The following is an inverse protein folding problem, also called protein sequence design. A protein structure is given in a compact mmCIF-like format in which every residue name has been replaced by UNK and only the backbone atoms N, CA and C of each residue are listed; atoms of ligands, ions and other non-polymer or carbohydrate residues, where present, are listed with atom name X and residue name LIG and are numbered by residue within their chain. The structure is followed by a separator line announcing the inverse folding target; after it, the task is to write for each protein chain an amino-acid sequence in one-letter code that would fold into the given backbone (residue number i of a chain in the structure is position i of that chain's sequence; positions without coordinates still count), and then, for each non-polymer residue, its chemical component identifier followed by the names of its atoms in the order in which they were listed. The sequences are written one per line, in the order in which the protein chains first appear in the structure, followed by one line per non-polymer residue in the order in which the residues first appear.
data_IF_169244835568
#
_entry.id   IF_169244835568
#
_cell.length_a   1.000
_cell.length_b   1.000
_cell.length_c   1.000
_cell.angle_alpha   90.00
_cell.angle_beta   90.00
_cell.angle_gamma   90.00
#
_symmetry.space_group_name_H-M   'P 1'
#
loop_
_entity.id
_entity.type
_entity.pdbx_description
1 polymer ?
#
# COMPACT_ATOMS: atom_id res chain seq x y z
N UNK A 1 25.52 65.01 45.55
CA UNK A 1 25.09 64.46 44.94
C UNK A 1 24.72 64.19 43.37
N UNK A 2 24.86 63.02 42.25
CA UNK A 2 24.89 63.31 41.22
C UNK A 2 23.89 62.18 40.57
N UNK A 3 22.73 62.56 40.34
CA UNK A 3 21.27 61.90 40.10
C UNK A 3 21.96 61.43 38.49
N UNK A 4 21.90 59.75 38.39
CA UNK A 4 21.90 59.06 37.26
C UNK A 4 20.73 58.33 36.52
N UNK A 5 20.35 59.34 35.60
CA UNK A 5 19.48 58.66 34.95
C UNK A 5 19.19 57.72 33.80
N UNK A 6 18.59 56.82 34.50
CA UNK A 6 18.30 55.25 33.70
C UNK A 6 17.30 55.47 32.88
N UNK A 7 17.57 55.48 31.41
CA UNK A 7 16.53 55.11 30.45
C UNK A 7 16.30 53.54 30.30
N UNK A 8 15.03 53.11 30.55
CA UNK A 8 14.18 51.98 29.95
C UNK A 8 13.78 52.09 28.94
N UNK A 9 14.43 51.33 28.08
CA UNK A 9 14.03 51.12 26.55
C UNK A 9 13.44 49.85 26.83
N UNK A 10 11.66 49.97 26.61
CA UNK A 10 10.73 48.95 26.13
C UNK A 10 11.06 48.78 25.04
N UNK A 11 11.38 47.04 24.74
CA UNK A 11 11.12 46.87 23.32
C UNK A 11 9.99 46.13 23.49
N UNK A 12 8.36 46.88 22.84
CA UNK A 12 7.40 45.74 21.55
C UNK A 12 7.97 44.97 21.16
N UNK A 13 8.25 43.70 21.63
CA UNK A 13 8.12 42.70 20.58
C UNK A 13 6.91 42.45 20.02
N UNK A 14 6.18 43.13 19.15
CA UNK A 14 5.45 42.31 18.15
C UNK A 14 5.69 41.17 17.54
N UNK A 15 5.07 39.86 17.74
CA UNK A 15 4.79 38.65 17.46
C UNK A 15 4.02 38.74 16.49
N UNK A 16 4.31 38.49 15.10
CA UNK A 16 3.85 38.31 14.33
C UNK A 16 3.29 37.09 13.97
N UNK A 17 2.09 37.03 14.26
CA UNK A 17 1.27 35.84 14.34
C UNK A 17 1.38 35.63 12.36
N UNK A 18 2.51 34.83 12.22
CA UNK A 18 1.99 34.82 10.90
C UNK A 18 1.29 33.43 10.54
N UNK A 19 -0.04 34.11 10.29
CA UNK A 19 -1.20 32.53 9.94
C UNK A 19 -0.28 31.63 9.00
N UNK A 20 0.38 30.69 9.37
CA UNK A 20 0.52 29.24 8.76
C UNK A 20 -0.22 29.03 7.93
N UNK A 21 -0.41 29.76 6.40
CA UNK A 21 -1.36 29.36 5.32
C UNK A 21 -1.04 27.75 5.26
N UNK A 22 -2.20 27.04 5.04
CA UNK A 22 -2.11 25.66 5.03
C UNK A 22 -1.41 25.40 3.76
N UNK A 23 -0.34 24.19 3.42
CA UNK A 23 0.69 24.28 2.41
C UNK A 23 -0.01 22.86 1.84
N UNK A 24 -0.14 23.40 0.56
CA UNK A 24 -0.99 22.04 -0.08
C UNK A 24 0.62 20.89 0.08
N UNK A 25 -0.34 20.04 0.00
CA UNK A 25 0.91 18.39 -0.39
C UNK A 25 2.08 18.24 -1.27
N UNK A 26 3.34 17.97 -0.86
CA UNK A 26 4.09 17.98 -1.19
C UNK A 26 4.60 16.85 -2.00
N UNK A 27 3.81 15.47 -1.69
CA UNK A 27 3.76 14.43 -2.35
C UNK A 27 3.80 14.76 -3.97
N UNK A 28 4.23 13.21 -4.96
CA UNK A 28 4.27 13.14 -6.16
C UNK A 28 3.40 12.70 -6.76
N UNK A 29 2.77 11.32 -5.26
CA UNK A 29 2.10 10.66 -5.57
C UNK A 29 1.22 10.17 -4.43
N UNK A 30 -0.10 10.21 -4.63
CA UNK A 30 -1.28 9.68 -3.62
C UNK A 30 -2.32 8.76 -3.96
N UNK A 31 -2.99 8.28 -3.38
CA UNK A 31 -4.06 6.99 -3.90
C UNK A 31 -4.28 5.84 -3.37
N UNK A 32 -4.78 4.88 -4.25
CA UNK A 32 -4.72 3.51 -3.34
C UNK A 32 -4.76 2.21 -4.28
N UNK A 33 -4.53 1.06 -3.73
CA UNK A 33 -4.13 -0.27 -4.07
C UNK A 33 -6.41 -0.32 -4.93
N UNK A 34 -5.95 -1.18 -6.07
CA UNK A 34 -7.28 -1.31 -6.42
C UNK A 34 -7.42 -2.79 -6.75
N UNK A 35 -7.92 -3.97 -5.44
CA UNK A 35 -7.82 -5.40 -6.03
C UNK A 35 -8.84 -5.77 -6.12
N UNK A 36 -8.56 -7.14 -6.63
CA UNK A 36 -9.63 -7.76 -7.83
C UNK A 36 -9.34 -9.02 -8.20
N UNK A 37 -7.70 -8.85 -9.04
CA UNK A 37 -7.92 -9.32 -9.88
C UNK A 37 -6.89 -10.85 -9.68
N UNK A 38 -6.35 -10.38 -8.07
CA UNK A 38 -5.54 -11.27 -7.42
C UNK A 38 -6.53 -12.35 -6.36
N UNK A 39 -7.43 -11.87 -6.88
CA UNK A 39 -8.33 -12.49 -5.40
C UNK A 39 -8.84 -14.27 -5.82
N UNK A 40 -8.99 -14.98 -4.87
CA UNK A 40 -9.24 -16.33 -4.72
C UNK A 40 -7.90 -17.13 -5.73
N UNK A 41 -6.76 -17.04 -4.41
CA UNK A 41 -5.89 -17.81 -4.62
C UNK A 41 -5.73 -19.16 -4.80
N UNK A 42 -6.50 -19.87 -3.75
CA UNK A 42 -6.20 -21.31 -3.98
C UNK A 42 -7.01 -21.74 -5.42
N UNK A 43 -7.54 -20.63 -6.30
CA UNK A 43 -8.03 -21.12 -7.70
C UNK A 43 -7.58 -20.64 -8.77
N UNK A 44 -6.24 -21.37 -9.29
CA UNK A 44 -5.79 -21.42 -10.31
C UNK A 44 -5.67 -21.87 -11.41
N UNK A 45 -6.16 -21.56 -12.92
CA UNK A 45 -5.77 -20.10 -12.76
C UNK A 45 -7.46 -19.11 -12.36
N UNK A 46 -8.43 -20.33 -12.17
CA UNK A 46 -9.49 -19.80 -11.51
C UNK A 46 -10.26 -19.08 -12.88
N UNK A 47 -11.51 -18.67 -12.46
CA UNK A 47 -12.80 -17.95 -13.51
C UNK A 47 -12.68 -16.44 -12.95
N UNK A 48 -12.71 -15.46 -14.32
CA UNK A 48 -12.96 -14.08 -14.29
C UNK A 48 -14.81 -14.10 -13.57
N UNK A 49 -14.85 -13.13 -12.85
CA UNK A 49 -16.54 -13.04 -12.47
C UNK A 49 -16.84 -14.14 -11.34
N UNK A 50 -16.32 -15.12 -10.91
CA UNK A 50 -16.18 -16.06 -10.30
C UNK A 50 -14.79 -15.93 -8.95
N UNK A 51 -14.14 -16.21 -9.20
CA UNK A 51 -12.61 -16.06 -8.21
C UNK A 51 -11.79 -15.41 -8.10
N UNK A 52 -11.99 -14.29 -9.47
CA UNK A 52 -11.18 -13.09 -9.50
C UNK A 52 -12.08 -12.04 -10.16
N UNK A 53 -11.98 -10.64 -10.42
CA UNK A 53 -12.45 -9.60 -11.06
C UNK A 53 -11.45 -8.45 -11.34
N UNK A 54 -11.50 -7.71 -12.34
CA UNK A 54 -10.91 -6.59 -12.98
C UNK A 54 -11.39 -5.64 -12.55
N UNK A 55 -10.58 -4.26 -11.38
CA UNK A 55 -11.58 -2.73 -11.12
C UNK A 55 -11.54 -2.49 -12.70
N UNK A 56 -12.76 -1.34 -12.51
CA UNK A 56 -12.53 -0.56 -14.15
C UNK A 56 -13.26 1.04 -13.83
N UNK A 57 -13.49 1.74 -14.24
CA UNK A 57 -13.62 2.76 -14.44
C UNK A 57 -14.38 3.42 -13.28
N UNK A 58 -15.65 2.64 -13.13
CA UNK A 58 -16.25 2.86 -11.64
C UNK A 58 -15.42 3.04 -10.28
N UNK A 59 -14.77 2.19 -10.44
CA UNK A 59 -14.26 1.98 -9.03
C UNK A 59 -12.71 3.00 -8.80
N UNK A 60 -12.41 3.44 -9.87
CA UNK A 60 -11.30 4.37 -10.07
C UNK A 60 -11.29 5.90 -10.50
N UNK A 61 -12.38 6.52 -10.94
CA UNK A 61 -13.13 7.74 -11.23
C UNK A 61 -13.51 8.20 -9.83
N UNK A 62 -14.21 7.80 -9.11
CA UNK A 62 -14.35 8.77 -7.53
C UNK A 62 -13.24 8.65 -6.76
N UNK A 63 -12.03 8.44 -6.75
CA UNK A 63 -10.52 8.54 -6.25
C UNK A 63 -9.87 9.24 -7.03
N UNK A 64 -10.22 9.74 -8.54
CA UNK A 64 -9.33 10.45 -8.91
C UNK A 64 -9.89 11.72 -8.80
N UNK A 65 -11.34 11.54 -8.99
CA UNK A 65 -12.36 13.00 -8.52
C UNK A 65 -11.74 13.49 -6.84
N UNK A 66 -11.35 12.95 -6.40
CA UNK A 66 -10.93 12.89 -4.95
C UNK A 66 -9.46 13.69 -4.80
N UNK A 67 -8.63 13.59 -6.45
CA UNK A 67 -7.46 13.94 -6.02
C UNK A 67 -6.41 12.87 -6.09
N UNK A 68 -6.55 11.76 -5.84
CA UNK A 68 -5.91 10.87 -6.55
C UNK A 68 -5.04 10.42 -7.46
N UNK A 69 -4.19 10.31 -7.81
CA UNK A 69 -3.35 10.27 -8.99
C UNK A 69 -2.18 9.09 -9.09
N UNK A 70 -2.33 8.00 -8.60
CA UNK A 70 -1.49 6.73 -8.59
C UNK A 70 -2.72 5.48 -7.76
N UNK A 71 -2.61 4.10 -9.19
CA UNK A 71 -3.48 3.34 -8.61
C UNK A 71 -2.42 2.13 -8.93
N UNK A 72 -2.10 1.16 -7.55
CA UNK A 72 -1.95 -0.11 -7.68
C UNK A 72 -2.49 -1.17 -7.92
N UNK A 73 -2.56 -2.01 -9.04
CA UNK A 73 -3.11 -3.25 -9.34
C UNK A 73 -2.45 -4.29 -9.33
N UNK A 74 -2.93 -5.14 -8.20
CA UNK A 74 -2.56 -6.44 -7.68
C UNK A 74 -3.02 -7.41 -9.17
N UNK A 75 -2.49 -8.24 -9.28
CA UNK A 75 -2.94 -9.59 -10.12
C UNK A 75 -1.81 -10.90 -10.04
N UNK A 76 -2.44 -12.12 -10.57
CA UNK A 76 -1.56 -13.29 -10.02
C UNK A 76 -0.37 -13.24 -11.29
N UNK A 77 1.11 -14.00 -10.95
CA UNK A 77 1.63 -14.08 -11.96
C UNK A 77 1.34 -15.72 -12.89
N UNK A 78 0.35 -16.18 -11.97
CA UNK A 78 0.26 -17.77 -12.42
C UNK A 78 -1.08 -17.47 -13.71
N UNK A 79 -1.48 -16.75 -13.07
CA UNK A 79 -2.68 -16.50 -14.13
C UNK A 79 -2.52 -15.65 -15.07
N UNK A 80 -1.75 -15.02 -15.40
CA UNK A 80 -0.65 -14.06 -16.03
C UNK A 80 -0.01 -14.77 -17.25
N UNK A 81 1.22 -15.61 -16.71
CA UNK A 81 2.02 -16.41 -17.32
C UNK A 81 1.98 -17.93 -16.22
N UNK A 82 1.07 -19.13 -17.42
CA UNK A 82 0.76 -19.88 -16.20
C UNK A 82 1.87 -20.97 -16.62
N UNK A 83 2.24 -21.98 -15.79
CA UNK A 83 3.17 -23.33 -16.05
C UNK A 83 4.02 -22.60 -15.48
N UNK A 84 5.17 -22.00 -16.12
CA UNK A 84 6.54 -21.49 -15.79
C UNK A 84 6.43 -20.25 -16.11
N UNK A 85 7.42 -19.49 -15.51
CA UNK A 85 8.07 -18.31 -15.30
C UNK A 85 8.57 -17.65 -16.56
N UNK A 86 9.03 -18.63 -17.91
CA UNK A 86 9.09 -18.75 -19.30
C UNK A 86 8.28 -18.78 -20.13
N UNK A 87 7.01 -18.81 -19.91
CA UNK A 87 6.29 -19.36 -20.57
C UNK A 87 5.74 -17.87 -21.56
N UNK A 88 4.45 -17.97 -22.24
CA UNK A 88 3.68 -17.04 -22.85
C UNK A 88 2.90 -17.03 -22.12
N UNK A 89 2.23 -15.20 -22.08
CA UNK A 89 1.48 -14.99 -21.07
C UNK A 89 -0.15 -15.81 -21.13
N UNK A 90 -0.84 -15.69 -21.14
CA UNK A 90 -2.13 -15.91 -20.95
C UNK A 90 -3.12 -14.82 -21.55
N UNK A 91 -3.47 -14.61 -23.06
CA UNK A 91 -3.92 -13.81 -23.97
C UNK A 91 -5.07 -12.63 -23.51
N UNK A 92 -5.44 -13.49 -22.95
CA UNK A 92 -6.74 -12.78 -22.33
C UNK A 92 -7.03 -12.39 -20.85
N UNK A 93 -5.98 -13.04 -20.01
CA UNK A 93 -5.59 -12.08 -18.59
C UNK A 93 -4.53 -10.60 -18.56
N UNK A 94 -3.77 -11.18 -19.67
CA UNK A 94 -2.92 -9.70 -20.27
C UNK A 94 -3.87 -8.58 -20.85
N UNK A 95 -4.48 -8.97 -22.06
CA UNK A 95 -5.57 -8.51 -22.48
C UNK A 95 -6.23 -7.29 -21.29
N UNK A 96 -7.07 -7.94 -20.08
CA UNK A 96 -7.50 -7.84 -19.16
C UNK A 96 -6.51 -6.84 -18.45
N UNK A 97 -5.24 -6.91 -17.85
CA UNK A 97 -4.43 -5.90 -17.44
C UNK A 97 -4.47 -4.92 -18.06
N UNK A 98 -4.20 -4.62 -19.63
CA UNK A 98 -3.84 -4.20 -20.26
C UNK A 98 -5.69 -3.15 -20.24
N UNK A 99 -6.55 -3.54 -20.11
CA UNK A 99 -7.44 -2.73 -20.40
C UNK A 99 -7.63 -2.46 -18.92
N UNK A 100 -7.32 -2.41 -17.92
CA UNK A 100 -7.17 -1.93 -16.61
C UNK A 100 -6.59 -0.80 -16.56
N UNK A 101 -4.75 -0.84 -16.72
CA UNK A 101 -3.90 -0.43 -16.75
C UNK A 101 -4.17 1.15 -17.75
N UNK A 102 -4.81 0.95 -18.88
CA UNK A 102 -5.38 1.65 -19.84
C UNK A 102 -6.32 2.53 -19.11
N UNK A 103 -7.56 1.93 -18.53
CA UNK A 103 -8.63 2.69 -17.59
C UNK A 103 -7.80 4.11 -17.04
N UNK A 104 -6.97 3.59 -15.54
CA UNK A 104 -6.67 3.97 -14.86
C UNK A 104 -5.65 5.62 -15.75
N UNK A 105 -4.82 5.05 -16.52
CA UNK A 105 -3.79 5.76 -17.58
C UNK A 105 -4.51 7.03 -18.61
N UNK A 106 -5.51 6.70 -19.06
CA UNK A 106 -6.92 7.57 -19.73
C UNK A 106 -7.26 8.69 -18.92
N UNK A 107 -7.34 8.14 -17.27
CA UNK A 107 -7.59 9.32 -16.30
C UNK A 107 -6.86 10.46 -16.01
N UNK A 108 -5.12 10.21 -16.62
CA UNK A 108 -4.11 10.71 -15.90
C UNK A 108 -3.73 10.51 -14.99
N UNK A 109 -3.84 9.49 -14.31
CA UNK A 109 -3.50 8.40 -13.40
C UNK A 109 -2.14 7.75 -13.56
N UNK A 110 -1.25 7.49 -12.71
CA UNK A 110 -0.30 6.52 -12.94
C UNK A 110 -0.61 5.07 -12.14
N UNK A 111 -0.40 3.91 -13.49
CA UNK A 111 -1.08 2.78 -13.04
C UNK A 111 0.52 1.70 -12.72
N UNK A 112 0.06 1.16 -11.25
CA UNK A 112 1.22 0.04 -10.85
C UNK A 112 0.85 -1.07 -11.05
N UNK A 113 1.64 -1.91 -11.75
CA UNK A 113 1.40 -3.25 -12.63
C UNK A 113 2.43 -4.19 -11.11
N UNK A 114 1.36 -4.49 -10.38
CA UNK A 114 2.26 -5.54 -9.20
C UNK A 114 1.80 -6.62 -8.93
N UNK A 115 2.34 -7.70 -9.49
CA UNK A 115 2.64 -9.18 -9.86
C UNK A 115 2.44 -9.77 -7.75
N UNK A 116 1.23 -9.94 -7.68
CA UNK A 116 1.14 -10.03 -6.09
C UNK A 116 1.12 -11.11 -5.30
N UNK A 117 2.62 -11.78 -5.21
CA UNK A 117 3.00 -12.86 -5.36
C UNK A 117 3.82 -13.32 -4.24
N UNK A 118 4.57 -12.47 -2.97
CA UNK A 118 4.99 -12.51 -2.41
C UNK A 118 6.41 -13.35 -2.80
N UNK A 119 7.08 -13.16 -3.33
CA UNK A 119 8.46 -13.82 -4.37
C UNK A 119 7.92 -15.21 -4.28
N UNK A 120 6.66 -15.83 -4.75
CA UNK A 120 6.65 -17.16 -4.57
C UNK A 120 5.74 -16.95 -6.36
N UNK A 121 6.20 -18.36 -6.92
CA UNK A 121 5.03 -19.16 -8.04
C UNK A 121 4.76 -20.30 -7.97
N UNK A 122 3.63 -20.61 -8.30
CA UNK A 122 2.71 -21.24 -7.56
C UNK A 122 3.10 -22.08 -5.96
N UNK A 123 3.20 -21.08 -5.19
CA UNK A 123 3.57 -21.48 -3.51
C UNK A 123 4.95 -21.32 -3.77
N UNK A 124 6.04 -22.17 -4.93
CA UNK A 124 7.27 -21.89 -4.40
C UNK A 124 8.04 -20.91 -4.76
N UNK A 125 8.75 -20.92 -3.37
CA UNK A 125 9.99 -19.61 -3.93
C UNK A 125 10.27 -19.22 -5.10
N UNK A 126 10.76 -18.22 -5.46
CA UNK A 126 11.32 -17.97 -7.09
C UNK A 126 12.71 -18.04 -6.49
N UNK A 127 13.10 -18.99 -6.88
CA UNK A 127 14.99 -19.07 -7.34
C UNK A 127 15.78 -18.81 -8.39
N UNK A 128 14.89 -18.74 -8.98
CA UNK A 128 15.77 -18.18 -10.51
C UNK A 128 15.93 -16.80 -10.81
N UNK A 129 16.99 -16.08 -10.51
CA UNK A 129 16.62 -14.73 -11.07
C UNK A 129 16.51 -14.57 -12.38
N UNK A 130 17.30 -15.32 -13.42
CA UNK A 130 16.89 -15.42 -15.02
C UNK A 130 15.13 -15.86 -15.26
N UNK A 131 14.67 -16.86 -15.19
CA UNK A 131 13.48 -16.84 -15.03
C UNK A 131 12.14 -15.96 -14.60
N UNK A 132 12.54 -15.47 -13.33
CA UNK A 132 12.10 -14.04 -13.23
C UNK A 132 12.13 -12.55 -14.11
N UNK A 133 13.50 -13.08 -14.49
CA UNK A 133 13.74 -11.77 -15.47
C UNK A 133 12.75 -11.91 -16.57
N UNK A 134 12.73 -13.12 -17.61
CA UNK A 134 11.89 -13.78 -18.25
C UNK A 134 10.59 -13.39 -18.37
N UNK A 135 10.14 -13.57 -16.96
CA UNK A 135 8.42 -13.03 -16.60
C UNK A 135 8.46 -11.81 -16.82
N UNK A 136 9.56 -10.50 -16.41
CA UNK A 136 9.34 -9.05 -16.61
C UNK A 136 9.92 -8.72 -18.20
N UNK A 137 10.26 -9.51 -18.64
CA UNK A 137 10.48 -9.29 -19.99
C UNK A 137 9.75 -9.55 -20.97
N UNK A 138 8.48 -10.48 -20.75
CA UNK A 138 7.04 -10.75 -21.28
C UNK A 138 6.02 -9.55 -20.67
N UNK A 139 5.91 -9.16 -19.39
CA UNK A 139 5.05 -7.85 -19.02
C UNK A 139 5.52 -6.57 -19.59
N UNK A 140 7.00 -6.08 -19.41
CA UNK A 140 7.60 -5.00 -19.69
C UNK A 140 6.88 -4.36 -21.03
N UNK A 141 7.70 -5.52 -22.14
CA UNK A 141 7.13 -4.78 -23.60
C UNK A 141 5.35 -4.65 -24.10
N UNK A 142 5.11 -5.23 -22.82
CA UNK A 142 3.13 -4.93 -23.53
C UNK A 142 3.35 -3.26 -22.68
N UNK A 143 3.67 -2.72 -22.16
CA UNK A 143 3.63 -1.27 -21.99
C UNK A 143 4.74 -0.28 -21.74
N UNK A 144 5.84 -0.39 -22.77
CA UNK A 144 6.94 0.18 -23.12
C UNK A 144 6.55 1.91 -23.41
N UNK A 145 5.43 1.79 -24.04
CA UNK A 145 5.44 3.64 -24.82
C UNK A 145 4.18 4.38 -23.45
N UNK A 146 4.09 3.69 -22.33
CA UNK A 146 3.19 4.33 -21.50
C UNK A 146 4.12 5.16 -20.55
N UNK A 147 4.25 5.71 -20.53
CA UNK A 147 4.97 6.78 -19.31
C UNK A 147 4.26 6.71 -18.01
N UNK A 148 2.85 6.71 -17.78
CA UNK A 148 2.50 6.76 -16.83
C UNK A 148 2.19 5.28 -16.19
N UNK A 149 2.54 4.20 -16.42
CA UNK A 149 2.72 3.17 -15.94
C UNK A 149 4.35 3.06 -14.90
N UNK A 150 4.13 2.17 -13.74
CA UNK A 150 5.01 2.01 -13.01
C UNK A 150 4.89 0.31 -12.60
N UNK A 151 6.51 -0.35 -12.93
CA UNK A 151 6.48 -1.50 -12.77
C UNK A 151 6.64 -1.57 -10.91
N UNK A 152 6.01 -2.65 -10.42
CA UNK A 152 6.40 -3.01 -9.14
C UNK A 152 7.03 -4.58 -9.52
N UNK A 153 8.31 -4.75 -9.09
CA UNK A 153 9.10 -6.44 -8.76
C UNK A 153 8.05 -7.27 -8.64
N UNK A 154 7.24 -7.27 -7.22
CA UNK A 154 6.79 -8.31 -6.48
C UNK A 154 5.87 -7.54 -5.38
N UNK A 155 5.23 -7.90 -5.13
CA UNK A 155 4.50 -7.95 -3.75
C UNK A 155 4.87 -8.47 -2.73
N UNK A 156 5.76 -7.86 -1.64
CA UNK A 156 5.95 -8.13 -0.24
C UNK A 156 6.85 -9.80 -0.41
N UNK A 157 7.75 -10.04 -0.79
CA UNK A 157 9.23 -10.83 -0.03
C UNK A 157 9.37 -11.10 1.05
N UNK A 158 9.11 -12.24 1.89
CA UNK A 158 8.52 -12.95 2.53
C UNK A 158 9.57 -13.85 3.05
N UNK A 159 10.27 -14.55 4.14
CA UNK A 159 10.64 -15.51 4.85
C UNK A 159 11.69 -16.38 3.37
N UNK A 160 12.28 -15.50 2.94
CA UNK A 160 13.58 -15.78 1.90
C UNK A 160 14.78 -15.47 2.57
N UNK A 161 15.78 -16.34 1.64
CA UNK A 161 17.36 -15.51 1.62
C UNK A 161 17.02 -13.86 1.16
N UNK A 162 17.47 -13.25 1.96
CA UNK A 162 17.82 -11.68 1.51
C UNK A 162 19.13 -11.84 0.42
N UNK A 163 19.77 -12.38 -0.14
CA UNK A 163 20.56 -12.57 -1.04
C UNK A 163 19.76 -12.28 -2.61
N UNK A 164 18.79 -13.70 -2.11
CA UNK A 164 17.70 -14.11 -3.42
C UNK A 164 16.91 -13.05 -3.64
N UNK A 165 16.31 -12.46 -2.61
CA UNK A 165 15.65 -11.01 -2.70
C UNK A 165 16.23 -9.68 -3.60
N UNK A 166 17.34 -9.26 -3.59
CA UNK A 166 18.43 -8.39 -4.41
C UNK A 166 18.28 -9.08 -5.81
N UNK A 167 18.77 -10.20 -5.70
CA UNK A 167 19.08 -10.92 -7.08
C UNK A 167 17.52 -10.75 -7.83
N UNK A 168 16.08 -11.01 -7.09
CA UNK A 168 14.96 -10.90 -7.95
C UNK A 168 14.72 -9.79 -8.31
N UNK A 169 14.55 -8.59 -7.47
CA UNK A 169 14.56 -7.13 -7.97
C UNK A 169 15.69 -6.53 -9.09
N UNK A 170 17.44 -7.42 -9.25
CA UNK A 170 17.91 -6.35 -10.11
C UNK A 170 17.50 -7.29 -10.84
N UNK A 171 17.23 -8.47 -11.40
CA UNK A 171 16.82 -9.61 -12.39
C UNK A 171 15.92 -8.93 -12.98
N UNK A 172 14.64 -8.28 -12.41
CA UNK A 172 13.64 -7.27 -13.19
C UNK A 172 13.72 -6.12 -13.10
N UNK A 173 14.75 -5.88 -12.81
CA UNK A 173 14.82 -4.30 -12.99
C UNK A 173 15.35 -4.10 -14.50
N UNK A 174 16.76 -5.38 -14.91
CA UNK A 174 17.53 -5.65 -16.05
C UNK A 174 16.77 -6.00 -16.80
N UNK A 175 15.69 -6.79 -16.63
CA UNK A 175 14.95 -7.28 -17.51
C UNK A 175 13.84 -6.15 -18.33
N UNK A 176 13.37 -5.60 -17.48
CA UNK A 176 12.01 -4.18 -17.80
C UNK A 176 13.06 -3.20 -19.11
N UNK A 177 14.02 -2.63 -18.12
CA UNK A 177 15.05 -1.75 -18.81
C UNK A 177 15.59 -2.79 -20.38
N UNK A 178 15.64 -3.74 -20.56
CA UNK A 178 15.95 -4.65 -21.52
C UNK A 178 15.34 -4.24 -22.55
N UNK A 179 13.42 -4.12 -22.58
CA UNK A 179 12.66 -4.67 -23.17
C UNK A 179 12.46 -2.48 -23.15
N UNK A 180 13.10 -1.66 -23.10
CA UNK A 180 13.35 -0.30 -23.56
C UNK A 180 12.33 0.46 -23.06
N UNK A 181 11.67 -0.07 -22.06
CA UNK A 181 10.92 0.44 -21.16
C UNK A 181 12.22 1.37 -20.03
N UNK A 182 12.28 2.60 -20.50
CA UNK A 182 12.80 3.88 -19.68
C UNK A 182 12.61 4.61 -19.08
N UNK A 183 11.12 5.12 -19.28
CA UNK A 183 10.48 6.42 -18.65
C UNK A 183 10.33 6.27 -17.58
N UNK A 184 9.63 4.64 -17.37
CA UNK A 184 8.66 3.97 -15.99
C UNK A 184 9.28 4.27 -15.14
N UNK A 185 8.77 4.13 -13.92
CA UNK A 185 9.57 3.77 -12.60
C UNK A 185 9.42 2.81 -12.13
N UNK A 186 10.54 2.15 -11.57
CA UNK A 186 10.51 0.78 -10.78
C UNK A 186 9.79 1.00 -9.38
N UNK A 187 9.27 0.43 -8.79
CA UNK A 187 8.94 0.07 -7.36
C UNK A 187 9.60 -1.35 -6.93
N UNK A 188 10.41 -1.14 -5.76
CA UNK A 188 11.66 -2.72 -5.50
C UNK A 188 10.65 -2.63 -4.33
N UNK A 189 10.89 -3.61 -3.59
CA UNK A 189 10.11 -4.47 -2.68
C UNK A 189 11.50 -5.65 -1.88
N UNK A 190 11.20 -5.28 -0.42
CA UNK A 190 12.02 -5.75 0.21
C UNK A 190 11.59 -7.13 0.75
N UNK A 191 12.41 -7.78 1.93
CA UNK A 191 12.08 -8.78 2.51
C UNK A 191 11.17 -8.69 3.48
N UNK A 192 10.94 -9.75 4.58
CA UNK A 192 9.44 -9.37 5.45
C UNK A 192 9.06 -8.48 5.68
N UNK A 193 7.90 -8.97 4.48
CA UNK A 193 7.09 -8.06 3.73
C UNK A 193 7.13 -6.71 3.24
N UNK A 194 8.25 -6.13 3.03
CA UNK A 194 8.58 -4.75 2.43
C UNK A 194 8.22 -3.69 3.40
N UNK A 195 8.01 -4.35 5.18
CA UNK A 195 7.98 -3.69 6.30
C UNK A 195 8.57 -2.38 6.62
N UNK A 196 7.66 -1.16 6.41
CA UNK A 196 8.93 0.02 7.46
C UNK A 196 9.57 0.01 8.24
N UNK A 197 9.02 -0.50 9.23
CA UNK A 197 9.10 -0.46 10.33
C UNK A 197 10.72 -1.62 10.59
N UNK A 198 10.77 -2.85 9.69
CA UNK A 198 11.38 -3.79 9.95
C UNK A 198 12.88 -3.22 8.88
N UNK A 199 12.65 -2.53 7.72
CA UNK A 199 13.70 -2.53 6.66
C UNK A 199 14.90 -2.47 6.94
N UNK A 200 15.50 -1.20 8.38
CA UNK A 200 16.92 -1.06 8.73
C UNK A 200 17.38 -2.64 9.00
N UNK A 201 16.26 -3.59 9.45
CA UNK A 201 17.07 -4.54 10.02
C UNK A 201 16.97 -5.73 9.01
N UNK A 202 16.21 -5.64 7.44
CA UNK A 202 16.49 -6.69 6.80
C UNK A 202 17.27 -6.35 5.46
N UNK A 203 16.57 -4.93 5.06
CA UNK A 203 16.69 -4.75 3.69
C UNK A 203 17.77 -3.61 3.38
N UNK A 204 18.98 -3.66 4.20
CA UNK A 204 19.63 -2.50 3.78
C UNK A 204 20.65 -3.22 2.56
N UNK A 205 20.67 -3.76 2.50
CA UNK A 205 21.26 -4.14 0.62
C UNK A 205 20.76 -4.06 -0.15
N UNK A 206 19.56 -3.87 0.10
CA UNK A 206 18.62 -3.40 -1.32
C UNK A 206 19.17 -2.02 -1.89
N UNK A 207 19.76 -1.23 -0.86
CA UNK A 207 20.39 0.27 -1.37
C UNK A 207 21.96 0.13 -2.96
N UNK A 208 22.04 -1.42 -2.42
CA UNK A 208 22.81 -1.70 -4.15
C UNK A 208 22.64 -1.45 -5.48
N UNK A 209 21.42 -1.58 -5.13
CA UNK A 209 20.17 -2.24 -6.81
C UNK A 209 20.88 -0.68 -7.51
N UNK A 210 20.68 -0.95 -8.55
CA UNK A 210 21.09 -0.26 -9.50
C UNK A 210 20.23 -0.10 -10.46
N UNK A 211 19.89 0.92 -11.08
CA UNK A 211 18.66 0.83 -12.98
C UNK A 211 19.63 2.43 -13.68
N UNK A 212 19.94 1.44 -15.02
CA UNK A 212 20.19 2.52 -16.09
C UNK A 212 19.38 4.02 -15.86
N UNK A 213 18.16 4.26 -15.74
CA UNK A 213 17.12 5.29 -16.16
C UNK A 213 16.89 5.94 -14.57
N UNK A 214 17.89 6.00 -13.66
CA UNK A 214 17.48 6.44 -12.24
C UNK A 214 16.19 6.75 -11.61
N UNK A 215 15.42 5.55 -11.97
CA UNK A 215 13.68 5.46 -11.56
C UNK A 215 13.19 4.72 -10.86
N UNK A 216 14.94 4.02 -9.54
CA UNK A 216 13.93 3.33 -8.61
C UNK A 216 13.75 4.02 -7.45
N UNK A 217 12.25 3.42 -7.13
CA UNK A 217 11.73 4.07 -5.65
C UNK A 217 11.76 2.32 -5.21
N UNK A 218 12.13 2.24 -3.58
CA UNK A 218 11.79 1.78 -2.43
C UNK A 218 10.58 1.93 -2.09
N UNK A 219 9.81 0.93 -2.67
CA UNK A 219 8.51 0.24 -1.80
C UNK A 219 7.93 -0.08 -0.46
N UNK A 220 7.76 0.26 0.69
CA UNK A 220 7.33 -0.40 1.61
C UNK A 220 6.11 -0.05 2.42
N UNK A 221 5.75 -1.15 2.82
CA UNK A 221 4.32 -1.02 3.36
C UNK A 221 4.23 -0.80 5.06
N UNK A 222 3.67 -0.34 4.91
CA UNK A 222 3.37 0.19 6.76
C UNK A 222 1.35 -0.30 7.35
N UNK A 223 1.23 -1.23 8.14
CA UNK A 223 0.04 -1.57 8.66
C UNK A 223 0.49 -0.73 10.54
N UNK A 224 -0.52 -0.72 11.16
CA UNK A 224 -1.00 0.01 12.94
C UNK A 224 -1.36 -0.92 13.42
N UNK A 225 -1.42 -1.80 13.43
CA UNK A 225 -1.80 -3.22 14.29
C UNK A 225 -0.41 -3.93 14.99
N UNK A 226 -0.85 -4.56 15.98
CA UNK A 226 0.12 -4.88 17.04
C UNK A 226 1.55 -5.84 16.26
N UNK A 227 1.01 -6.50 15.10
CA UNK A 227 2.05 -7.30 14.54
C UNK A 227 2.58 -6.51 12.95
N UNK A 228 1.97 -5.83 12.30
CA UNK A 228 2.06 -4.89 11.46
C UNK A 228 1.73 -5.24 9.93
N UNK A 229 0.82 -6.23 10.48
CA UNK A 229 -0.07 -7.22 9.44
C UNK A 229 -1.10 -7.04 8.86
N UNK A 230 -1.98 -5.44 8.99
CA UNK A 230 -3.30 -4.96 8.66
C UNK A 230 -4.39 -5.93 8.99
N UNK A 231 -4.10 -7.24 9.96
CA UNK A 231 -5.63 -7.54 10.32
C UNK A 231 -6.36 -7.20 11.10
N UNK A 232 -6.40 -5.94 11.61
CA UNK A 232 -7.16 -6.06 12.76
C UNK A 232 -7.39 -4.47 12.97
N UNK A 233 -8.46 -4.54 12.87
CA UNK A 233 -8.84 -2.33 12.99
C UNK A 233 -8.33 -1.55 14.31
N UNK A 234 -7.37 -2.30 14.89
CA UNK A 234 -7.13 -1.79 16.14
C UNK A 234 -5.44 -1.15 15.97
N UNK A 235 -5.42 -0.01 16.14
CA UNK A 235 -3.88 0.51 16.23
C UNK A 235 -3.62 0.45 17.46
N UNK A 236 -2.51 0.24 17.61
CA UNK A 236 -1.23 0.22 18.84
C UNK A 236 -1.22 1.48 19.94
N UNK A 237 -1.12 2.66 19.29
CA UNK A 237 -1.30 3.79 19.28
C UNK A 237 -1.54 5.03 18.50
N UNK A 238 -2.16 6.22 18.86
CA UNK A 238 -2.13 7.30 17.92
C UNK A 238 -0.78 7.89 17.26
N UNK A 239 0.25 7.27 17.56
CA UNK A 239 1.60 7.77 17.17
C UNK A 239 2.45 6.91 16.60
N UNK A 240 1.72 5.31 16.29
CA UNK A 240 2.53 4.45 16.07
C UNK A 240 2.94 4.66 14.69
N UNK A 241 2.49 5.16 13.52
CA UNK A 241 2.48 5.13 12.35
C UNK A 241 3.74 6.32 12.25
N UNK A 242 3.87 7.38 12.63
CA UNK A 242 5.30 7.74 12.16
C UNK A 242 6.36 7.43 13.05
N UNK A 243 6.24 6.13 14.00
CA UNK A 243 6.92 5.96 14.89
C UNK A 243 7.81 4.91 14.00
N UNK A 244 6.69 3.47 13.12
CA UNK A 244 6.89 2.71 12.46
C UNK A 244 8.16 3.54 11.01
N UNK A 245 7.90 4.53 10.37
CA UNK A 245 8.42 4.84 9.15
C UNK A 245 9.79 5.41 9.57
N UNK A 246 9.90 5.60 10.61
CA UNK A 246 11.25 6.70 10.98
C UNK A 246 12.40 6.32 10.85
N UNK A 247 12.98 4.78 10.89
CA UNK A 247 14.11 4.00 10.75
C UNK A 247 14.55 4.08 8.81
N UNK A 248 13.42 3.88 8.49
CA UNK A 248 13.22 3.62 7.04
C UNK A 248 13.12 5.09 6.47
N UNK A 249 12.22 5.89 6.80
CA UNK A 249 13.26 7.63 6.16
C UNK A 249 14.34 8.07 6.49
N UNK A 250 15.22 7.67 7.92
CA UNK A 250 16.95 8.25 7.93
C UNK A 250 17.29 6.87 6.53
N UNK A 251 16.69 6.34 7.02
CA UNK A 251 17.99 4.99 5.64
C UNK A 251 17.92 5.53 4.34
N UNK A 252 16.79 5.92 3.91
CA UNK A 252 16.20 6.80 2.57
C UNK A 252 16.80 7.73 2.31
N UNK A 253 17.40 8.68 3.44
CA UNK A 253 18.16 10.15 3.02
C UNK A 253 19.56 9.87 3.10
N UNK A 254 20.13 9.16 4.10
CA UNK A 254 21.42 8.60 4.12
C UNK A 254 22.24 7.70 3.17
N UNK A 255 21.29 7.27 2.34
CA UNK A 255 22.04 6.18 0.90
C UNK A 255 21.05 7.04 -0.48
N UNK A 256 20.82 7.84 -0.29
CA UNK A 256 20.33 9.20 -1.50
C UNK A 256 19.02 7.90 -2.03
N UNK A 257 17.96 7.60 -1.18
CA UNK A 257 17.20 6.99 -2.32
C UNK A 257 15.52 7.92 -1.74
N UNK A 258 14.94 7.03 -2.97
CA UNK A 258 13.74 7.71 -2.75
C UNK A 258 12.82 6.32 -2.26
N UNK A 259 11.31 6.56 -1.61
CA UNK A 259 10.85 5.95 -1.41
C UNK A 259 9.39 5.94 -1.64
N UNK A 260 8.16 5.10 -1.72
CA UNK A 260 6.63 5.36 -1.20
C UNK A 260 6.06 4.06 -0.68
N UNK A 261 5.45 4.51 0.35
CA UNK A 261 4.22 3.89 0.95
C UNK A 261 3.40 3.12 0.24
N UNK A 262 4.03 1.70 -0.17
CA UNK A 262 3.12 0.82 -1.28
C UNK A 262 1.54 0.42 -0.13
N UNK A 263 1.42 0.15 0.50
CA UNK A 263 0.55 -0.18 1.02
C UNK A 263 0.67 0.63 2.84
N UNK A 264 -0.73 1.30 2.70
CA UNK A 264 -1.30 1.36 4.47
C UNK A 264 -2.32 1.53 4.54
N UNK A 265 -2.83 1.17 5.56
CA UNK A 265 -4.43 1.26 6.56
C UNK A 265 -4.13 1.36 8.05
N UNK A 266 -5.48 1.90 8.41
CA UNK A 266 -5.89 1.86 9.74
C UNK A 266 -7.30 2.16 10.06
N UNK A 267 -7.69 1.21 10.62
CA UNK A 267 -9.46 0.85 11.18
C UNK A 267 -10.32 2.63 11.44
N UNK A 268 -11.66 2.18 11.19
CA UNK A 268 -12.15 3.81 11.16
C UNK A 268 -12.91 3.79 13.04
N UNK A 269 -11.55 4.05 13.29
CA UNK A 269 -11.38 5.59 14.96
C UNK A 269 -11.01 6.64 14.89
N UNK A 270 -10.30 6.99 15.77
CA UNK A 270 -9.89 7.95 15.91
C UNK A 270 -8.62 7.66 16.71
N UNK A 271 -7.84 6.75 17.20
CA UNK A 271 -6.64 6.51 17.57
C UNK A 271 -5.98 6.31 16.26
N UNK A 272 -6.96 5.24 15.47
CA UNK A 272 -6.08 4.87 13.61
C UNK A 272 -6.27 6.17 12.98
N UNK A 273 -7.07 7.22 13.32
CA UNK A 273 -7.18 8.51 12.26
C UNK A 273 -5.95 9.00 12.59
N UNK A 274 -5.65 9.29 13.84
CA UNK A 274 -4.65 9.87 14.95
C UNK A 274 -3.05 9.31 13.99
N UNK A 275 -2.86 8.19 14.34
CA UNK A 275 -1.71 6.93 13.67
C UNK A 275 -1.39 7.62 12.38
N UNK A 276 -2.68 7.20 11.18
CA UNK A 276 -2.63 7.47 9.91
C UNK A 276 -2.25 8.96 9.72
N UNK A 277 -2.95 10.25 10.29
CA UNK A 277 -2.53 11.31 10.24
C UNK A 277 -0.71 11.40 10.47
N UNK A 278 -0.84 11.27 11.63
CA UNK A 278 1.03 11.75 12.01
C UNK A 278 1.61 10.73 11.64
N UNK A 279 1.47 9.76 10.63
CA UNK A 279 2.20 8.88 9.88
C UNK A 279 2.84 9.56 8.40
N UNK A 280 1.49 10.13 7.81
CA UNK A 280 1.05 11.06 6.67
C UNK A 280 2.25 12.12 6.70
N UNK A 281 2.28 12.70 8.04
CA UNK A 281 2.46 14.29 8.33
C UNK A 281 4.02 13.66 8.28
N UNK A 282 4.51 12.86 9.06
CA UNK A 282 6.00 12.57 8.76
C UNK A 282 6.92 12.00 7.85
N UNK A 283 6.02 11.43 6.48
CA UNK A 283 6.40 11.19 5.39
C UNK A 283 6.36 12.19 4.78
N UNK A 284 5.25 13.61 4.93
CA UNK A 284 5.15 14.95 3.78
C UNK A 284 6.12 15.93 4.45
N UNK A 285 6.85 15.44 6.01
CA UNK A 285 8.23 16.33 6.69
C UNK A 285 9.02 15.76 5.80
N UNK A 286 9.09 14.73 5.07
CA UNK A 286 10.43 14.13 4.85
C UNK A 286 10.44 13.80 3.18
N UNK A 287 9.53 14.71 2.42
CA UNK A 287 9.32 14.57 1.24
C UNK A 287 10.51 14.74 0.29
N UNK A 288 11.37 14.91 0.86
CA UNK A 288 13.16 14.66 0.18
C UNK A 288 13.39 13.49 -0.25
N UNK A 289 12.59 12.95 0.68
CA UNK A 289 12.93 11.18 -0.21
C UNK A 289 11.45 10.37 0.08
N UNK A 290 10.08 10.86 0.70
CA UNK A 290 9.16 9.94 0.53
C UNK A 290 8.05 10.83 -0.76
N UNK A 291 8.18 10.14 -1.60
CA UNK A 291 7.14 10.06 -2.60
C UNK A 291 5.78 10.59 -2.47
N UNK A 292 5.08 9.64 -2.14
CA UNK A 292 4.20 9.45 -1.47
C UNK A 292 3.58 8.22 -0.69
N UNK A 293 2.51 7.69 -0.83
CA UNK A 293 1.69 6.90 -0.10
C UNK A 293 0.08 6.07 -1.09
N UNK A 294 -0.42 4.42 -0.97
CA UNK A 294 -1.15 4.30 -1.43
C UNK A 294 -2.15 3.62 -0.19
N UNK A 295 -3.36 4.01 -0.61
CA UNK A 295 -4.00 3.32 0.80
C UNK A 295 -4.28 1.53 0.54
N UNK A 296 -4.34 0.51 1.31
CA UNK A 296 -5.15 -0.51 1.15
C UNK A 296 -6.35 -0.78 1.67
N UNK A 297 -7.41 -0.79 1.13
CA UNK A 297 -7.60 -1.08 -0.31
C UNK A 297 -8.92 -0.68 -1.11
N UNK A 298 -8.90 -0.42 -2.20
CA UNK A 298 -10.54 0.52 -2.77
C UNK A 298 -10.09 -1.59 -4.01
N UNK A 299 -11.42 -1.63 -4.38
CA UNK A 299 -11.69 -2.72 -4.77
C UNK A 299 -13.21 -3.06 -5.40
N UNK A 300 -13.89 -3.59 -6.26
CA UNK A 300 -14.92 -3.87 -6.28
C UNK A 300 -15.80 -5.13 -6.04
N UNK A 301 -15.08 -6.03 -4.75
CA UNK A 301 -15.46 -6.86 -3.82
C UNK A 301 -14.96 -6.95 -2.87
N UNK A 302 -14.81 -5.65 -2.23
CA UNK A 302 -14.38 -5.75 -0.71
C UNK A 302 -15.21 -5.60 0.38
N UNK A 303 -16.69 -5.62 -0.18
CA UNK A 303 -17.62 -5.93 0.89
C UNK A 303 -17.47 -5.17 1.77
N UNK A 304 -17.49 -5.54 3.12
CA UNK A 304 -17.69 -5.37 4.88
C UNK A 304 -16.21 -4.99 4.99
N UNK A 305 -15.27 -5.48 4.25
CA UNK A 305 -13.82 -5.13 4.67
C UNK A 305 -13.66 -3.45 5.54
N UNK A 306 -12.93 -3.81 6.34
CA UNK A 306 -12.79 -3.08 7.28
C UNK A 306 -11.81 -2.03 6.74
N UNK A 307 -11.02 -2.00 5.70
CA UNK A 307 -10.48 -0.76 5.12
C UNK A 307 -10.86 -0.49 3.86
N UNK A 308 -11.99 -0.63 2.97
CA UNK A 308 -11.97 -0.71 2.16
C UNK A 308 -12.40 0.64 1.62
N UNK A 309 -11.64 1.34 0.84
CA UNK A 309 -11.68 2.25 0.05
C UNK A 309 -12.29 2.75 -1.07
N UNK A 310 -12.91 1.53 -1.21
CA UNK A 310 -14.18 1.11 -2.58
C UNK A 310 -15.24 2.38 -2.01
N UNK A 311 -16.01 3.21 -3.36
CA UNK A 311 -17.49 3.96 -3.02
C UNK A 311 -18.42 3.43 -1.87
N UNK A 312 -18.55 3.99 -0.94
CA UNK A 312 -19.18 3.55 0.03
C UNK A 312 -18.98 2.34 0.98
N UNK A 313 -17.78 2.19 0.83
CA UNK A 313 -17.06 1.39 1.99
C UNK A 313 -16.19 1.49 3.39
N UNK A 314 -16.16 1.21 4.07
CA UNK A 314 -15.91 1.77 5.71
C UNK A 314 -14.75 2.62 5.76
N UNK A 315 -13.62 2.91 4.79
CA UNK A 315 -12.78 3.35 5.03
C UNK A 315 -13.21 4.80 3.89
N UNK A 316 -13.76 4.16 3.25
CA UNK A 316 -14.24 5.75 1.99
C UNK A 316 -15.24 6.74 2.75
N UNK A 317 -16.02 6.17 3.62
CA UNK A 317 -16.90 6.80 4.55
C UNK A 317 -16.15 7.77 5.13
N UNK A 318 -14.89 6.89 6.06
CA UNK A 318 -14.49 7.56 7.02
C UNK A 318 -13.36 8.56 6.62
N UNK A 319 -11.92 7.74 6.14
CA UNK A 319 -11.05 8.39 5.85
C UNK A 319 -10.55 9.06 4.88
N UNK A 320 -11.82 9.43 3.34
CA UNK A 320 -11.95 10.20 2.42
C UNK A 320 -11.53 11.65 2.48
N UNK A 321 -12.25 12.21 3.37
CA UNK A 321 -11.52 13.15 3.95
C UNK A 321 -10.50 13.80 4.18
N UNK A 322 -9.80 13.07 5.07
CA UNK A 322 -8.78 13.26 5.66
C UNK A 322 -7.15 13.21 4.36
N UNK A 323 -7.77 11.99 3.70
CA UNK A 323 -6.74 11.34 2.34
C UNK A 323 -6.82 12.57 1.38
N UNK A 324 -7.48 13.37 0.95
CA UNK A 324 -7.45 14.46 -0.03
C UNK A 324 -6.95 15.45 0.53
N UNK A 325 -6.66 15.25 1.59
CA UNK A 325 -5.53 16.53 2.30
C UNK A 325 -3.89 15.96 1.94
N UNK A 326 -3.91 15.09 1.18
CA UNK A 326 -2.39 14.91 0.92
C UNK A 326 -2.18 14.09 -0.24
N UNK A 327 -3.28 14.48 -1.02
CA UNK A 327 -2.89 14.26 -2.56
C UNK A 327 -1.95 15.28 -3.26
N UNK A 328 -1.70 15.13 -4.30
CA UNK A 328 -1.05 15.83 -4.79
C UNK A 328 -1.69 17.61 -4.71
N UNK A 329 -1.16 18.32 -4.57
CA UNK A 329 -2.02 19.68 -4.43
C UNK A 329 -3.37 19.93 -3.73
N UNK A 330 -3.43 18.80 -2.69
CA UNK A 330 -4.47 18.99 -1.76
C UNK A 330 -3.60 19.79 -0.43
N UNK A 331 -5.16 19.99 0.05
CA UNK A 331 -4.19 21.21 1.45
C UNK A 331 -5.36 20.47 2.46
N UNK A 332 -4.23 19.56 3.77
CA UNK A 332 -4.77 19.50 4.81
C UNK A 332 -5.93 19.99 5.36
N UNK A 333 -7.75 19.35 5.35
CA UNK A 333 -8.24 20.03 6.38
C UNK A 333 -7.82 19.70 7.88
N UNK A 334 -7.52 20.92 7.69
CA UNK A 334 -7.26 20.82 9.85
C UNK A 334 -8.80 20.57 10.38
N UNK A 335 -8.59 19.29 11.29
CA UNK A 335 -9.43 18.48 11.89
C UNK A 335 -10.92 19.79 12.20
N UNK A 336 -11.55 19.52 11.62
CA UNK A 336 -12.51 20.12 11.31
C UNK A 336 -13.87 18.94 11.87
N UNK A 337 -14.44 19.33 12.93
CA UNK A 337 -15.44 17.92 14.00
C UNK A 337 -16.60 17.96 12.84
N UNK A 338 -16.48 17.26 12.08
CA UNK A 338 -17.64 15.96 11.37
C UNK A 338 -18.17 14.98 12.57
N UNK A 339 -18.74 16.12 13.25
CA UNK A 339 -19.52 15.50 14.99
C UNK A 339 -20.79 14.78 14.80
N UNK A 340 -21.59 15.36 13.89
CA UNK A 340 -22.78 14.49 13.43
C UNK A 340 -22.75 13.40 13.14
N UNK A 341 -21.66 12.80 12.39
CA UNK A 341 -21.76 11.03 11.46
C UNK A 341 -20.81 10.28 12.48
N UNK A 342 -20.07 10.33 13.17
CA UNK A 342 -19.29 9.74 14.11
C UNK A 342 -20.18 8.92 14.74
N UNK A 343 -20.92 9.70 15.53
CA UNK A 343 -21.67 8.90 16.91
C UNK A 343 -22.54 7.88 16.76
N UNK A 344 -23.13 7.28 14.91
CA UNK A 344 -24.06 6.32 14.40
C UNK A 344 -23.19 5.08 14.91
N UNK A 345 -22.29 5.53 14.60
CA UNK A 345 -21.32 3.84 14.27
C UNK A 345 -20.45 3.65 15.61
N UNK A 346 -20.46 4.69 16.26
CA UNK A 346 -20.02 4.08 18.08
C UNK A 346 -20.63 3.26 18.51
N UNK A 347 -22.16 3.54 18.65
CA UNK A 347 -23.06 2.67 19.22
C UNK A 347 -23.53 1.29 18.67
N UNK A 348 -22.97 1.19 17.85
CA UNK A 348 -23.33 -0.45 16.64
C UNK A 348 -22.16 -1.28 17.39
N UNK A 349 -21.03 -0.46 17.47
CA UNK A 349 -19.81 -2.02 17.73
C UNK A 349 -20.10 -2.23 19.39
N UNK A 350 -20.94 -1.28 20.08
CA UNK A 350 -20.80 -1.76 21.50
C UNK A 350 -21.92 -2.68 21.90
N UNK A 351 -22.72 -3.34 21.50
CA UNK A 351 -23.41 -4.31 21.65
C UNK A 351 -23.31 -5.89 21.28
N UNK A 352 -22.32 -5.82 20.67
CA UNK A 352 -21.86 -7.46 21.18
C UNK A 352 -21.54 -7.74 22.71
N UNK A 353 -22.06 -8.59 23.18
CA UNK A 353 -21.78 -9.07 24.85
C UNK A 353 -20.70 -10.08 24.87
N UNK A 354 -19.66 -9.73 24.87
CA UNK A 354 -18.53 -10.86 25.65
C UNK A 354 -19.30 -12.54 25.70
N UNK A 355 -18.80 -13.57 24.97
CA UNK A 355 -19.36 -14.99 25.24
C UNK A 355 -18.10 -15.67 26.28
N UNK A 356 -18.08 -15.61 27.55
CA UNK A 356 -17.61 -16.48 28.58
C UNK A 356 -17.58 -18.03 28.35
N UNK A 357 -16.50 -18.21 27.47
CA UNK A 357 -16.55 -19.73 27.38
C UNK A 357 -16.19 -20.66 28.72
N UNK A 358 -17.48 -21.17 28.80
CA UNK A 358 -17.64 -22.72 29.87
C UNK A 358 -17.56 -23.47 29.06
N UNK A 359 -16.43 -24.28 29.67
CA UNK A 359 -16.70 -25.80 28.92
C UNK A 359 -17.97 -26.49 29.14
N UNK A 360 -18.16 -27.29 28.40
CA UNK A 360 -19.27 -28.45 28.74
C UNK A 360 -18.48 -30.26 28.25
N UNK A 361 -18.64 -30.89 29.68
CA UNK A 361 -18.46 -32.11 29.73
C UNK A 361 -18.95 -33.19 28.53
N UNK A 362 -18.36 -33.90 28.50
CA UNK A 362 -18.75 -35.32 27.53
C UNK A 362 -20.04 -36.10 28.06
N UNK A 363 -20.33 -36.36 26.81
CA UNK A 363 -21.93 -37.75 26.49
C UNK A 363 -22.10 -37.62 25.45
N UNK A 364 -22.30 -39.13 25.08
CA UNK A 364 -22.05 -39.98 23.87
C UNK A 364 -23.35 -39.91 23.30
N UNK A 365 -23.68 -39.73 21.88
CA UNK A 365 -23.91 -40.90 21.42
C UNK A 365 -24.44 -40.46 19.64
N UNK A 366 -23.52 -41.07 18.55
CA UNK A 366 -24.23 -41.69 17.27
C UNK A 366 -24.66 -40.90 16.06
N UNK A 367 -23.56 -40.71 15.37
CA UNK A 367 -23.38 -41.28 13.95
C UNK A 367 -24.39 -41.22 12.58
N UNK A 368 -23.47 -41.60 11.68
CA UNK A 368 -23.09 -40.14 11.02
C UNK A 368 -23.90 -39.74 9.31
N UNK A 369 -23.14 -39.24 8.24
CA UNK A 369 -23.34 -39.22 7.14
C UNK A 369 -23.61 -37.17 6.62
N UNK A 370 -22.07 -37.16 5.92
CA UNK A 370 -21.60 -35.88 5.79
C UNK A 370 -22.01 -35.32 4.54
N UNK A 371 -21.63 -33.69 4.79
CA UNK A 371 -21.74 -32.51 4.07
C UNK A 371 -20.02 -31.85 4.38
N UNK A 372 -18.88 -31.85 3.82
CA UNK A 372 -17.86 -30.69 4.04
C UNK A 372 -18.40 -28.88 3.67
N UNK A 373 -18.59 -28.25 4.15
CA UNK A 373 -17.94 -27.26 5.26
C UNK A 373 -16.74 -26.79 4.54
N UNK A 374 -17.22 -25.25 5.10
CA UNK A 374 -16.60 -23.91 4.91
C UNK A 374 -15.20 -24.15 6.00
N UNK A 375 -14.45 -23.21 6.24
CA UNK A 375 -13.01 -22.96 7.01
C UNK A 375 -12.26 -23.33 6.04
N UNK A 376 -10.63 -22.40 6.46
CA UNK A 376 -10.53 -21.72 7.00
C UNK A 376 -8.87 -21.97 6.83
N UNK A 377 -7.90 -21.46 6.33
CA UNK A 377 -6.83 -21.35 6.25
C UNK A 377 -6.22 -19.71 7.16
N UNK A 378 -6.36 -20.42 8.52
CA UNK A 378 -5.61 -19.57 9.55
C UNK A 378 -4.02 -19.66 9.18
N UNK A 379 -3.13 -19.29 8.41
CA UNK A 379 -1.77 -18.94 8.16
C UNK A 379 -1.57 -18.67 9.51
N UNK A 380 -0.76 -19.56 10.62
CA UNK A 380 0.07 -19.18 11.69
C UNK A 380 1.25 -18.52 11.10
N UNK A 381 1.52 -17.93 11.94
CA UNK A 381 2.96 -16.84 11.59
C UNK A 381 4.26 -17.99 12.31
#
# INVERSE_FOLDING_TARGET
MKLTLLAFLLAQAWASTSSRGKRASSFKWFGSNVSGAEFGQANIPGTLGTDYIWPSASDVTPLVNAGMNIFRIPFLMERLVPDNLTGEADATYMADLKATVKTITDLGAYAVVDPHNFGRYYGEIITSPSEFGAFWTTVAKEFTDNDLVVFDTNNEYHDMDQTLVFNLNQAAITAIRATSATSQYIFVEGNSYSGAWTWTTTNTNLGNLTDPSDKLIYEMHQYLDSDGSGTSSTCVSSTIGAERVAAATTWLQENGKLGVLGEFAGGANTVCEEAVVGMLNALEAASDVWLGGMWWSAGPWWGDYIFSLESGGTAYEYYLGVLEGYTPGGAATGTGTSTATKQQQQQQQQQQPEQQLTTPNVGEMGGPGPRPARWGILVRR
#
